data_IF_116672001614
#
_entry.id   IF_116672001614
#
_cell.length_a   1.000
_cell.length_b   1.000
_cell.length_c   1.000
_cell.angle_alpha   90.00
_cell.angle_beta   90.00
_cell.angle_gamma   90.00
#
_symmetry.space_group_name_H-M   'P 1'
#
loop_
_entity.id
_entity.type
_entity.pdbx_description
1 polymer ?
#
# COMPACT_ATOMS: atom_id res chain seq x y z
N UNK A 1 -14.95 5.87 -11.31
CA UNK A 1 -13.40 5.69 -10.71
C UNK A 1 -13.11 6.08 -9.47
N UNK A 2 -12.57 5.17 -8.16
CA UNK A 2 -12.70 5.38 -6.73
C UNK A 2 -11.51 6.45 -6.88
N UNK A 3 -10.63 7.80 -5.82
CA UNK A 3 -10.16 8.54 -5.96
C UNK A 3 -8.77 7.35 -5.79
N UNK A 4 -8.72 6.30 -5.09
CA UNK A 4 -7.88 5.38 -4.70
C UNK A 4 -7.08 4.87 -6.01
N UNK A 5 -8.21 4.32 -6.26
CA UNK A 5 -7.84 3.43 -7.80
C UNK A 5 -7.19 3.85 -8.91
N UNK A 6 -7.14 5.92 -9.00
CA UNK A 6 -6.86 6.70 -9.79
C UNK A 6 -4.86 6.74 -9.54
N UNK A 7 -5.12 6.69 -8.09
CA UNK A 7 -4.05 7.17 -7.29
C UNK A 7 -3.17 5.96 -7.52
N UNK A 8 -3.69 4.79 -7.09
CA UNK A 8 -3.20 3.08 -7.29
C UNK A 8 -2.52 2.96 -8.65
N UNK A 9 -3.26 3.28 -9.70
CA UNK A 9 -2.89 3.10 -10.84
C UNK A 9 -1.74 3.94 -11.44
N UNK A 10 -1.59 4.88 -10.74
CA UNK A 10 -0.50 6.20 -11.53
C UNK A 10 0.63 5.98 -10.85
N UNK A 11 0.49 5.11 -9.80
CA UNK A 11 1.63 4.18 -8.72
C UNK A 11 2.49 3.49 -9.70
N UNK A 12 1.44 2.45 -9.91
CA UNK A 12 1.64 1.38 -11.01
C UNK A 12 1.95 1.76 -12.10
N UNK A 13 1.81 2.16 -13.21
CA UNK A 13 1.99 3.09 -13.92
C UNK A 13 3.44 3.45 -14.23
N UNK A 14 3.67 4.53 -13.21
CA UNK A 14 5.16 4.39 -13.10
C UNK A 14 6.46 3.62 -13.40
N UNK A 15 5.52 2.43 -12.36
CA UNK A 15 6.88 1.32 -12.50
C UNK A 15 7.12 0.29 -13.34
N UNK A 16 5.92 0.64 -14.90
CA UNK A 16 5.76 -0.12 -15.70
C UNK A 16 4.77 -1.19 -15.29
N UNK A 17 3.98 -1.06 -14.38
CA UNK A 17 3.50 -2.46 -13.69
C UNK A 17 2.05 -3.02 -13.93
N UNK A 18 1.55 -3.73 -14.61
CA UNK A 18 0.50 -4.15 -14.87
C UNK A 18 -0.68 -4.00 -13.33
N UNK A 19 -1.42 -3.47 -13.48
CA UNK A 19 -2.48 -2.71 -12.55
C UNK A 19 -4.30 -2.73 -13.05
N UNK A 20 -4.86 -3.96 -13.06
CA UNK A 20 -5.96 -4.75 -13.54
C UNK A 20 -6.94 -4.11 -12.71
N UNK A 21 -7.94 -3.41 -13.00
CA UNK A 21 -8.87 -2.57 -12.21
C UNK A 21 -9.64 -3.94 -11.43
N UNK A 22 -9.94 -5.18 -11.74
CA UNK A 22 -10.91 -6.16 -11.25
C UNK A 22 -10.28 -6.72 -10.07
N UNK A 23 -8.66 -6.57 -9.80
CA UNK A 23 -7.94 -6.85 -8.75
C UNK A 23 -7.56 -5.79 -7.66
N UNK A 24 -7.47 -4.52 -8.45
CA UNK A 24 -7.26 -3.28 -7.15
C UNK A 24 -8.09 -1.80 -7.80
N UNK A 25 -9.48 -2.06 -8.32
CA UNK A 25 -10.12 -1.21 -8.02
C UNK A 25 -10.79 -0.35 -6.87
N UNK A 26 -10.44 -0.95 -5.65
CA UNK A 26 -10.34 -0.16 -4.70
C UNK A 26 -9.39 -0.98 -3.41
N UNK A 27 -9.26 0.03 -2.44
CA UNK A 27 -8.66 -0.80 -1.38
C UNK A 27 -8.96 -2.44 -0.41
N UNK A 28 -9.90 -2.36 -0.61
CA UNK A 28 -10.46 -3.68 -0.49
C UNK A 28 -9.94 -4.73 -1.18
N UNK A 29 -10.23 -4.99 -2.59
CA UNK A 29 -9.69 -5.61 -3.62
C UNK A 29 -8.04 -5.54 -3.38
N UNK A 30 -7.91 -4.78 -3.68
CA UNK A 30 -5.83 -4.38 -3.20
C UNK A 30 -5.44 -5.04 -2.57
N UNK A 31 -6.20 -4.57 -0.99
CA UNK A 31 -5.35 -5.53 -0.13
C UNK A 31 -5.82 -7.33 -0.19
N UNK A 32 -6.98 -6.95 -0.82
CA UNK A 32 -7.43 -9.32 -1.00
C UNK A 32 -6.16 -9.36 -1.91
N UNK A 33 -6.29 -8.77 -2.84
CA UNK A 33 -5.13 -9.42 -3.88
C UNK A 33 -3.26 -9.00 -3.19
N UNK A 34 -2.98 -8.14 -2.55
CA UNK A 34 -1.77 -8.15 -1.83
C UNK A 34 -1.69 -9.18 -0.95
N UNK A 35 -2.83 -9.35 0.02
CA UNK A 35 -2.32 -10.85 0.89
C UNK A 35 -2.47 -11.87 0.39
N UNK A 36 -3.25 -12.06 -0.34
CA UNK A 36 -2.86 -13.81 -1.97
C UNK A 36 -1.38 -13.35 -2.41
N UNK A 37 -1.09 -12.24 -2.78
CA UNK A 37 0.27 -12.02 -3.37
C UNK A 37 1.44 -12.87 -2.31
N UNK A 38 1.70 -11.98 -1.11
CA UNK A 38 2.34 -12.30 0.06
C UNK A 38 2.23 -14.20 0.35
N UNK A 39 1.10 -14.41 0.60
CA UNK A 39 1.25 -15.66 1.13
C UNK A 39 1.92 -16.76 0.15
N UNK A 40 1.58 -16.06 -1.26
CA UNK A 40 2.24 -17.50 -2.17
C UNK A 40 3.62 -17.00 -2.11
N UNK A 41 4.05 -15.46 -1.60
CA UNK A 41 5.57 -15.17 -2.06
C UNK A 41 5.91 -15.91 -0.79
N UNK A 42 5.40 -15.97 0.25
CA UNK A 42 5.67 -17.03 1.75
C UNK A 42 5.96 -18.64 1.07
N UNK A 43 5.18 -19.03 0.30
CA UNK A 43 5.18 -20.34 0.27
C UNK A 43 5.71 -20.75 -1.06
N UNK A 44 6.35 -20.10 -1.81
CA UNK A 44 7.63 -19.93 -2.69
C UNK A 44 8.70 -19.81 -2.26
N UNK A 45 8.87 -18.41 -1.71
CA UNK A 45 10.39 -17.89 -1.54
C UNK A 45 10.98 -18.64 -0.34
N UNK A 46 9.98 -18.98 0.68
CA UNK A 46 10.72 -19.70 2.29
C UNK A 46 11.59 -21.01 0.94
N UNK A 47 11.42 -21.37 -0.12
CA UNK A 47 12.52 -22.98 -0.33
C UNK A 47 13.81 -22.28 -0.62
N UNK A 48 14.26 -21.04 -1.10
CA UNK A 48 15.47 -20.77 -1.23
C UNK A 48 15.75 -19.67 -0.68
N UNK A 49 17.05 -19.54 -0.03
CA UNK A 49 17.64 -17.99 0.52
C UNK A 49 18.26 -17.57 -0.48
N UNK A 50 18.51 -16.30 -1.08
CA UNK A 50 19.22 -15.80 -2.05
C UNK A 50 20.58 -15.85 -1.98
N UNK A 51 21.28 -16.31 -0.88
CA UNK A 51 22.14 -17.02 -0.07
C UNK A 51 22.68 -18.13 -0.38
N UNK A 52 21.45 -19.18 -0.35
CA UNK A 52 21.34 -20.70 -1.35
C UNK A 52 21.62 -20.64 -2.56
N UNK A 53 20.83 -19.58 -2.90
CA UNK A 53 20.85 -19.47 -5.23
C UNK A 53 21.98 -18.76 -5.80
N UNK A 54 22.82 -18.41 -4.89
CA UNK A 54 24.16 -18.05 -5.39
C UNK A 54 25.18 -19.09 -5.13
N UNK A 55 25.27 -19.93 -4.09
CA UNK A 55 25.90 -20.95 -4.28
C UNK A 55 25.99 -21.99 -4.86
N UNK A 56 24.56 -22.63 -4.99
CA UNK A 56 24.18 -23.42 -5.63
C UNK A 56 24.15 -23.91 -7.14
N UNK A 57 24.65 -22.08 -7.88
CA UNK A 57 25.57 -22.16 -9.19
C UNK A 57 25.20 -23.01 -10.78
N UNK A 58 23.67 -23.52 -10.34
CA UNK A 58 23.14 -24.18 -11.47
C UNK A 58 22.46 -23.40 -12.43
N UNK A 59 22.79 -22.85 -13.94
CA UNK A 59 22.13 -22.29 -14.63
C UNK A 59 20.40 -22.28 -14.93
N UNK A 60 19.92 -22.51 -14.25
CA UNK A 60 18.50 -22.92 -14.12
C UNK A 60 18.06 -22.18 -12.62
N UNK A 61 18.75 -21.37 -12.07
CA UNK A 61 18.33 -21.18 -10.51
C UNK A 61 18.38 -19.25 -10.56
N UNK A 62 19.29 -19.00 -11.92
CA UNK A 62 19.29 -17.51 -12.02
C UNK A 62 17.72 -17.07 -12.60
N UNK A 63 16.88 -17.92 -13.74
CA UNK A 63 15.63 -17.60 -13.62
C UNK A 63 14.29 -17.73 -12.55
N UNK A 64 15.20 -18.77 -11.43
CA UNK A 64 14.07 -18.61 -10.26
C UNK A 64 14.10 -17.36 -8.90
N UNK A 65 15.80 -16.97 -9.01
CA UNK A 65 16.16 -15.81 -8.44
C UNK A 65 15.34 -14.50 -9.78
N UNK A 66 15.51 -14.70 -10.80
CA UNK A 66 14.91 -13.10 -11.93
C UNK A 66 13.63 -12.83 -11.27
N UNK A 67 12.50 -14.72 -11.22
CA UNK A 67 11.77 -14.87 -11.39
C UNK A 67 10.56 -13.82 -9.76
N UNK A 68 11.74 -14.52 -8.78
CA UNK A 68 11.47 -14.41 -7.17
C UNK A 68 11.28 -13.10 -7.15
N UNK A 69 12.36 -12.40 -7.71
CA UNK A 69 12.94 -10.84 -7.30
C UNK A 69 11.98 -10.26 -8.34
N UNK A 70 11.14 -10.90 -9.26
CA UNK A 70 10.40 -9.69 -9.70
C UNK A 70 9.41 -10.26 -9.17
N UNK A 71 8.89 -11.38 -8.73
CA UNK A 71 7.56 -11.07 -8.10
C UNK A 71 7.65 -10.69 -6.71
N UNK A 72 8.66 -10.23 -6.23
CA UNK A 72 9.20 -9.75 -4.58
C UNK A 72 8.88 -8.18 -5.22
N UNK A 73 9.45 -7.77 -6.31
CA UNK A 73 9.17 -6.19 -6.43
C UNK A 73 7.53 -6.00 -6.98
N UNK A 74 6.97 -6.97 -7.90
CA UNK A 74 5.58 -6.83 -8.11
C UNK A 74 5.25 -7.08 -6.77
N UNK A 75 5.15 -7.64 -5.95
CA UNK A 75 4.20 -7.90 -4.56
C UNK A 75 4.49 -6.39 -3.33
N UNK A 76 6.29 -5.87 -3.49
CA UNK A 76 6.33 -4.54 -2.81
C UNK A 76 5.90 -3.49 -3.53
N UNK A 77 5.89 -3.18 -4.88
CA UNK A 77 5.45 -2.27 -5.49
C UNK A 77 3.58 -1.83 -5.76
N UNK A 78 2.97 -3.16 -5.49
CA UNK A 78 1.55 -3.29 -5.59
C UNK A 78 1.22 -2.96 -3.75
N UNK A 79 2.04 -2.94 -2.68
CA UNK A 79 2.11 -2.53 -0.78
C UNK A 79 2.35 -1.18 -1.01
N UNK A 80 3.57 -0.74 -1.56
CA UNK A 80 3.50 0.68 -1.71
C UNK A 80 2.45 1.55 -2.58
N UNK A 81 1.78 0.96 -3.52
CA UNK A 81 1.14 1.68 -4.23
C UNK A 81 -0.44 1.45 -3.69
N UNK A 82 -0.78 0.75 -2.72
CA UNK A 82 -1.64 0.78 -1.74
C UNK A 82 -1.80 1.91 -0.71
N UNK A 83 -0.38 2.05 0.26
CA UNK A 83 -0.13 2.82 0.91
C UNK A 83 -0.42 4.22 0.26
N UNK A 84 0.44 4.62 -0.90
CA UNK A 84 0.13 5.72 -1.64
C UNK A 84 -1.36 6.05 -1.83
N UNK A 85 -1.91 5.40 -2.36
CA UNK A 85 -3.05 5.46 -3.27
C UNK A 85 -4.28 5.54 -1.70
N UNK A 86 -4.07 4.98 -0.68
CA UNK A 86 -4.97 5.18 0.72
C UNK A 86 -4.78 6.51 1.45
N UNK A 87 -2.95 7.06 1.18
CA UNK A 87 -2.48 8.47 1.62
C UNK A 87 -3.33 9.52 1.12
N UNK A 88 -3.46 9.41 -0.41
CA UNK A 88 -3.70 10.49 -0.92
C UNK A 88 -5.16 10.51 -1.35
N UNK A 89 -5.81 9.36 -0.93
CA UNK A 89 -7.35 9.13 -1.17
C UNK A 89 -7.98 10.07 0.02
N UNK A 90 -7.14 9.59 1.87
CA UNK A 90 -7.76 10.45 2.52
C UNK A 90 -7.24 12.04 2.99
N UNK A 91 -6.34 12.10 2.11
CA UNK A 91 -5.03 13.29 2.12
C UNK A 91 -6.44 14.65 1.22
N UNK A 92 -7.19 14.14 0.55
CA UNK A 92 -8.12 14.98 -0.35
C UNK A 92 -9.26 15.62 0.58
N UNK A 93 -8.80 16.38 1.50
CA UNK A 93 -9.67 16.74 2.93
C UNK A 93 -9.43 16.37 4.18
N UNK A 94 -8.70 16.68 4.79
CA UNK A 94 -8.50 16.12 6.66
C UNK A 94 -9.59 16.22 6.71
N UNK A 95 -9.99 14.98 6.71
CA UNK A 95 -11.58 14.72 7.90
C UNK A 95 -11.19 14.93 9.13
N UNK A 96 -12.18 14.68 10.24
CA UNK A 96 -12.36 14.62 11.48
C UNK A 96 -11.76 13.30 11.79
N UNK A 97 -12.40 12.00 10.85
CA UNK A 97 -11.92 10.94 10.92
C UNK A 97 -10.30 10.37 10.68
N UNK A 98 -9.70 11.46 9.56
CA UNK A 98 -8.12 11.10 9.43
C UNK A 98 -7.20 11.75 11.15
N UNK A 99 -7.80 13.19 11.47
CA UNK A 99 -7.03 13.24 12.46
C UNK A 99 -7.33 12.50 13.90
N UNK A 100 -8.75 12.35 14.31
CA UNK A 100 -9.19 11.04 15.20
C UNK A 100 -8.18 9.84 15.35
N UNK A 101 -7.74 9.67 13.83
CA UNK A 101 -7.51 7.99 13.66
C UNK A 101 -6.03 8.26 13.95
N UNK A 102 -5.28 9.77 13.55
CA UNK A 102 -3.93 9.82 13.35
C UNK A 102 -3.49 10.47 15.23
N UNK A 103 -4.38 10.82 15.82
CA UNK A 103 -4.26 11.04 17.09
C UNK A 103 -4.37 9.45 18.08
N UNK A 104 -5.14 8.50 17.70
CA UNK A 104 -5.37 7.16 17.80
C UNK A 104 -4.17 6.82 17.86
N UNK A 105 -3.43 6.90 16.67
CA UNK A 105 -2.32 5.65 16.34
C UNK A 105 -0.88 6.55 16.85
N UNK A 106 -1.07 7.90 17.11
CA UNK A 106 0.55 8.50 18.14
C UNK A 106 -0.09 8.57 19.52
N UNK A 107 -0.78 7.74 19.78
CA UNK A 107 -1.48 8.05 21.80
C UNK A 107 -1.64 9.60 22.13
N UNK A 108 -1.75 10.35 21.19
CA UNK A 108 -2.27 11.86 21.50
C UNK A 108 -3.99 11.95 21.56
N UNK A 109 -5.00 10.81 21.30
CA UNK A 109 -6.02 11.19 21.81
C UNK A 109 -6.44 11.62 22.77
N UNK A 110 -7.03 12.18 23.05
CA UNK A 110 -7.88 12.59 24.58
C UNK A 110 -9.38 13.23 24.37
N UNK A 111 -9.90 12.77 25.38
CA UNK A 111 -11.59 12.57 25.53
C UNK A 111 -12.37 14.19 24.88
N UNK A 112 -11.64 15.07 25.25
CA UNK A 112 -11.74 16.55 24.60
C UNK A 112 -11.50 16.75 22.96
N UNK A 113 -10.85 16.36 22.57
CA UNK A 113 -9.93 16.11 21.30
C UNK A 113 -11.46 16.69 20.16
N UNK A 114 -12.26 15.16 20.31
CA UNK A 114 -13.24 14.90 18.95
C UNK A 114 -14.17 16.31 19.15
N UNK A 115 -14.83 17.19 20.53
CA UNK A 115 -15.47 18.35 20.46
C UNK A 115 -15.00 19.32 20.31
N UNK A 116 -13.60 19.53 20.46
CA UNK A 116 -12.86 20.77 20.20
C UNK A 116 -12.62 20.71 18.04
N UNK A 117 -12.69 19.40 17.74
CA UNK A 117 -12.89 19.65 16.22
C UNK A 117 -13.96 19.63 15.47
N UNK A 118 -14.69 19.47 16.48
CA UNK A 118 -16.13 19.74 15.81
C UNK A 118 -16.81 21.22 15.77
N UNK A 119 -16.45 21.49 17.15
CA UNK A 119 -17.04 22.71 17.24
C UNK A 119 -16.01 23.92 16.60
N UNK A 120 -14.64 23.91 16.33
CA UNK A 120 -13.63 24.20 15.16
C UNK A 120 -12.94 23.56 14.47
N UNK A 121 -14.04 23.67 13.13
CA UNK A 121 -13.36 22.73 11.83
C UNK A 121 -12.24 22.97 11.30
N UNK A 122 -12.39 24.30 11.21
CA UNK A 122 -11.00 25.68 10.93
C UNK A 122 -9.44 24.89 11.10
N UNK A 123 -9.46 24.10 12.62
CA UNK A 123 -8.05 23.35 13.21
C UNK A 123 -7.91 22.97 11.98
N UNK A 124 -8.45 21.90 11.04
CA UNK A 124 -8.02 20.48 10.36
C UNK A 124 -8.28 20.80 8.79
N UNK A 125 -9.38 21.59 8.59
CA UNK A 125 -9.59 22.19 7.04
C UNK A 125 -8.92 22.84 6.95
N UNK A 126 -7.94 23.12 6.36
CA UNK A 126 -7.09 24.11 5.54
C UNK A 126 -7.96 24.85 4.44
N UNK A 127 -8.00 26.16 4.49
CA UNK A 127 -8.52 26.84 3.46
C UNK A 127 -7.72 27.14 2.21
N UNK A 128 -8.09 26.39 1.00
CA UNK A 128 -7.24 26.68 -0.43
C UNK A 128 -7.97 28.20 -0.44
N UNK A 129 -6.51 28.82 -0.73
CA UNK A 129 -6.66 30.31 -1.70
C UNK A 129 -6.29 30.04 -2.72
#
# INVERSE_FOLDING_TARGET
MSDFYTYFKENMDALGLPAPESLYGNAQLALGSASTLIALLERFGKKVTVMEMIGAGIRGEKLAVIGAMSASFYVGAVIGSIAVATGRSLASGTSIADVLLNAQMNHLHRPWLPGLLVRHPEIYKRRRK
#
